data_IF_811758142848
#
_entry.id   IF_811758142848
#
_cell.length_a   1.000
_cell.length_b   1.000
_cell.length_c   1.000
_cell.angle_alpha   90.00
_cell.angle_beta   90.00
_cell.angle_gamma   90.00
#
_symmetry.space_group_name_H-M   'P 1'
#
loop_
_entity.id
_entity.type
_entity.pdbx_description
1 polymer ?
#
# COMPACT_ATOMS: atom_id res chain seq x y z
N UNK A 1 0.98 7.08 -36.68
CA UNK A 1 0.67 6.38 -35.58
C UNK A 1 0.21 7.80 -34.16
N UNK A 2 -1.13 7.46 -33.84
CA UNK A 2 -1.03 8.17 -32.65
C UNK A 2 0.12 8.07 -31.40
N UNK A 3 0.15 8.95 -30.71
CA UNK A 3 1.08 8.60 -29.35
C UNK A 3 0.48 7.28 -28.57
N UNK A 4 0.64 6.36 -28.25
CA UNK A 4 0.17 5.37 -26.67
C UNK A 4 0.13 5.94 -26.03
N UNK A 5 -0.66 6.08 -25.27
CA UNK A 5 -0.91 6.94 -23.81
C UNK A 5 -0.45 6.06 -23.05
N UNK A 6 0.84 6.06 -22.35
CA UNK A 6 1.32 5.62 -21.37
C UNK A 6 0.57 5.06 -19.56
N UNK A 7 -0.36 6.01 -19.52
CA UNK A 7 -0.66 5.92 -18.45
C UNK A 7 -2.27 5.23 -18.71
N UNK A 8 -2.50 4.17 -19.71
CA UNK A 8 -4.02 3.34 -20.43
C UNK A 8 -2.63 2.19 -20.81
N UNK A 9 -1.60 2.19 -20.73
CA UNK A 9 -0.95 0.97 -21.47
C UNK A 9 -0.89 -0.35 -20.42
N UNK A 10 -0.96 -1.70 -20.77
CA UNK A 10 -0.71 -2.86 -20.25
C UNK A 10 0.76 -2.57 -20.19
N UNK A 11 1.31 -3.59 -18.94
CA UNK A 11 2.86 -3.83 -18.74
C UNK A 11 2.89 -5.08 -18.44
N UNK A 12 3.84 -5.68 -17.81
CA UNK A 12 4.20 -7.01 -17.16
C UNK A 12 3.42 -6.85 -15.98
N UNK A 13 3.75 -6.44 -14.83
CA UNK A 13 3.12 -5.59 -13.81
C UNK A 13 1.69 -5.69 -13.76
N UNK A 14 0.89 -4.75 -15.11
CA UNK A 14 -0.10 -3.89 -15.40
C UNK A 14 -1.03 -5.14 -16.08
N UNK A 15 -0.97 -6.10 -15.84
CA UNK A 15 -1.50 -7.34 -16.95
C UNK A 15 -3.08 -7.26 -17.12
N UNK A 16 -3.35 -6.22 -16.79
CA UNK A 16 -5.30 -6.22 -17.09
C UNK A 16 -5.87 -7.08 -18.37
N UNK A 17 -4.77 -7.38 -19.13
CA UNK A 17 -5.81 -7.97 -20.02
C UNK A 17 -5.58 -9.39 -20.22
N UNK A 18 -5.28 -9.59 -18.55
CA UNK A 18 -5.11 -11.38 -18.05
C UNK A 18 -7.04 -11.94 -17.85
N UNK A 19 -7.42 -12.87 -17.97
CA UNK A 19 -8.67 -13.51 -18.23
C UNK A 19 -8.84 -12.79 -16.79
N UNK A 20 -8.14 -13.15 -15.63
CA UNK A 20 -8.72 -12.77 -14.34
C UNK A 20 -8.89 -11.62 -13.91
N UNK A 21 -8.43 -10.65 -14.46
CA UNK A 21 -8.73 -8.66 -14.33
C UNK A 21 -9.57 -8.66 -14.92
N UNK A 22 -9.57 -9.35 -16.47
CA UNK A 22 -10.95 -8.61 -17.38
C UNK A 22 -12.10 -9.22 -17.20
N UNK A 23 -12.63 -10.64 -16.14
CA UNK A 23 -13.78 -11.10 -16.04
C UNK A 23 -14.04 -10.60 -14.61
N UNK A 24 -13.04 -9.70 -13.59
CA UNK A 24 -13.42 -8.89 -12.78
C UNK A 24 -14.03 -7.92 -12.63
N UNK A 25 -13.53 -6.73 -13.61
CA UNK A 25 -14.36 -6.08 -14.31
C UNK A 25 -15.34 -6.52 -14.55
N UNK A 26 -15.35 -7.04 -15.30
CA UNK A 26 -16.65 -7.01 -16.74
C UNK A 26 -17.78 -7.51 -15.57
N UNK A 27 -17.44 -8.61 -14.58
CA UNK A 27 -18.52 -9.50 -13.70
C UNK A 27 -18.63 -8.28 -12.40
N UNK A 28 -18.24 -7.11 -12.22
CA UNK A 28 -18.50 -5.90 -11.56
C UNK A 28 -18.95 -4.24 -12.36
N UNK A 29 -18.96 -5.20 -13.57
CA UNK A 29 -19.59 -4.13 -14.19
C UNK A 29 -19.07 -2.33 -14.05
N UNK A 30 -17.87 -2.50 -14.06
CA UNK A 30 -17.32 -1.12 -13.62
C UNK A 30 -17.25 -0.42 -14.78
N UNK A 31 -17.26 -0.92 -16.26
CA UNK A 31 -17.47 -0.10 -17.37
C UNK A 31 -18.52 1.29 -17.21
N UNK A 32 -19.37 0.38 -16.96
CA UNK A 32 -20.94 1.13 -16.71
C UNK A 32 -21.29 2.23 -16.01
N UNK A 33 -20.24 2.04 -15.02
CA UNK A 33 -20.08 3.39 -13.99
C UNK A 33 -19.29 4.84 -14.58
N UNK A 34 -20.00 6.05 -14.25
CA UNK A 34 -19.66 7.24 -14.56
C UNK A 34 -18.14 7.32 -13.92
N UNK A 35 -16.93 8.11 -14.15
CA UNK A 35 -16.27 8.26 -14.69
C UNK A 35 -15.32 8.38 -12.64
N UNK A 36 -16.36 9.01 -12.29
CA UNK A 36 -15.85 9.29 -10.70
C UNK A 36 -16.10 8.02 -10.16
N UNK A 37 -17.21 7.32 -10.36
CA UNK A 37 -17.90 6.30 -9.55
C UNK A 37 -16.75 5.09 -10.16
N UNK A 38 -16.18 5.06 -10.87
CA UNK A 38 -15.44 3.90 -11.63
C UNK A 38 -13.90 3.85 -10.40
N UNK A 39 -13.31 4.92 -10.30
CA UNK A 39 -12.38 5.34 -9.17
C UNK A 39 -13.07 4.26 -8.26
N UNK A 40 -14.01 5.47 -7.22
CA UNK A 40 -14.18 4.73 -6.08
C UNK A 40 -14.70 3.32 -6.36
N UNK A 41 -15.07 2.75 -6.64
CA UNK A 41 -15.78 1.32 -7.20
C UNK A 41 -14.25 0.19 -7.40
N UNK A 42 -13.35 0.98 -7.89
CA UNK A 42 -11.77 0.28 -8.35
C UNK A 42 -11.10 -0.05 -7.13
N UNK A 43 -11.10 1.46 -6.56
CA UNK A 43 -10.47 1.83 -5.08
C UNK A 43 -11.02 1.08 -3.84
N UNK A 44 -12.14 0.88 -3.57
CA UNK A 44 -12.62 -0.16 -2.85
C UNK A 44 -12.50 -1.00 -2.49
N UNK A 45 -12.45 -1.62 -3.77
CA UNK A 45 -12.61 -3.15 -3.80
C UNK A 45 -10.82 -3.33 -3.37
N UNK A 46 -10.09 -2.70 -3.99
CA UNK A 46 -8.42 -3.20 -3.54
C UNK A 46 -8.41 -2.69 -2.13
N UNK A 47 -8.93 -1.47 -1.47
CA UNK A 47 -8.85 -1.63 -0.04
C UNK A 47 -9.34 -2.88 0.77
N UNK A 48 -10.53 -3.04 0.42
CA UNK A 48 -11.34 -3.44 1.38
C UNK A 48 -11.72 -5.13 0.87
N UNK A 49 -11.43 -5.56 -0.06
CA UNK A 49 -11.80 -6.71 -0.82
C UNK A 49 -10.74 -7.24 -0.67
N UNK A 50 -8.98 -6.40 -1.51
CA UNK A 50 -7.76 -7.15 -1.65
C UNK A 50 -7.53 -6.79 0.00
N UNK A 51 -7.37 -8.36 0.90
CA UNK A 51 -7.21 -8.09 2.50
C UNK A 51 -5.00 -6.80 2.42
N UNK A 52 -4.43 -6.51 3.40
CA UNK A 52 -3.61 -6.08 3.92
C UNK A 52 -3.00 -7.10 4.28
N UNK A 53 -1.92 -7.44 3.75
CA UNK A 53 -0.66 -8.84 4.19
C UNK A 53 0.82 -8.57 3.44
N UNK A 54 1.69 -9.07 3.06
CA UNK A 54 2.53 -9.56 2.80
C UNK A 54 2.98 -10.40 1.51
N UNK A 55 3.32 -9.85 0.11
CA UNK A 55 3.71 -10.83 -0.50
C UNK A 55 4.77 -11.71 -0.43
N UNK A 56 5.14 -12.49 -1.68
CA UNK A 56 6.62 -13.03 -1.67
C UNK A 56 7.30 -11.74 -2.31
N UNK A 57 7.27 -11.36 -3.30
CA UNK A 57 8.29 -10.14 -3.43
C UNK A 57 7.68 -8.95 -4.08
N UNK A 58 8.03 -7.25 -4.38
CA UNK A 58 7.07 -6.10 -4.35
C UNK A 58 6.72 -6.45 -6.43
N UNK A 59 6.88 -7.02 -6.73
CA UNK A 59 7.34 -7.06 -8.49
C UNK A 59 6.75 -8.61 -9.58
N UNK A 60 5.26 -8.46 -8.75
CA UNK A 60 4.44 -9.95 -9.08
C UNK A 60 3.53 -8.94 -9.73
N UNK A 61 3.11 -9.41 -10.72
CA UNK A 61 1.82 -9.50 -11.97
C UNK A 61 0.62 -8.75 -10.74
N UNK A 62 -0.13 -8.07 -11.38
CA UNK A 62 -1.50 -7.47 -11.32
C UNK A 62 -2.27 -8.69 -10.56
N UNK A 63 -2.54 -9.77 -11.72
CA UNK A 63 -2.77 -11.03 -11.68
C UNK A 63 -3.19 -12.32 -10.59
N UNK A 64 -1.17 -11.84 -10.18
CA UNK A 64 -1.01 -13.06 -9.33
C UNK A 64 -1.73 -11.99 -7.83
N UNK A 65 -1.26 -10.85 -7.67
CA UNK A 65 -2.11 -10.18 -6.58
C UNK A 65 -3.29 -10.17 -6.29
N UNK A 66 -4.05 -10.19 -7.23
CA UNK A 66 -5.70 -10.34 -7.36
C UNK A 66 -5.60 -11.81 -6.70
N UNK A 67 -4.86 -13.28 -6.98
CA UNK A 67 -5.12 -14.61 -7.34
C UNK A 67 -4.44 -14.84 -5.47
N UNK A 68 -3.64 -13.60 -5.40
CA UNK A 68 -3.06 -14.31 -3.42
C UNK A 68 -4.21 -13.51 -2.83
N UNK A 69 -4.98 -12.46 -3.19
CA UNK A 69 -6.15 -11.82 -2.52
C UNK A 69 -5.73 -11.24 -1.16
N UNK A 70 -4.72 -11.13 -1.21
CA UNK A 70 -4.03 -9.71 -0.21
C UNK A 70 -2.81 -8.99 -0.98
N UNK A 71 -2.61 -8.07 -0.33
CA UNK A 71 -1.39 -7.31 -0.46
C UNK A 71 -0.66 -6.06 0.43
N UNK A 72 -0.10 -5.96 -0.29
CA UNK A 72 1.38 -4.51 0.64
C UNK A 72 0.88 -3.24 -0.18
N UNK A 73 1.02 -2.19 0.26
CA UNK A 73 0.85 -1.05 -0.66
C UNK A 73 1.40 -1.06 -1.80
N UNK A 74 3.11 -1.09 -2.23
CA UNK A 74 3.59 -2.06 -3.24
C UNK A 74 2.85 -2.78 -4.17
N UNK A 75 2.50 -4.12 -4.02
CA UNK A 75 1.47 -5.01 -4.86
C UNK A 75 0.09 -4.75 -4.77
N UNK A 76 -0.32 -3.89 -3.93
CA UNK A 76 -2.08 -3.43 -3.82
C UNK A 76 -2.23 -2.38 -4.68
N UNK A 77 -0.79 -1.41 -4.82
CA UNK A 77 -1.49 -0.51 -5.96
C UNK A 77 -0.44 -1.10 -7.63
N UNK A 78 -0.05 -1.75 -7.48
CA UNK A 78 0.26 -2.61 -8.73
C UNK A 78 -1.25 -3.16 -9.20
N UNK A 79 -2.33 -3.98 -8.40
CA UNK A 79 -3.24 -4.04 -8.61
C UNK A 79 -4.00 -3.05 -8.86
N UNK A 80 -4.11 -1.85 -7.72
CA UNK A 80 -5.29 -0.58 -8.37
C UNK A 80 -4.93 0.26 -9.42
N UNK A 81 -3.44 0.09 -9.95
CA UNK A 81 -3.53 0.54 -11.26
C UNK A 81 -3.67 -0.15 -12.19
N UNK A 82 -3.47 -1.36 -12.42
CA UNK A 82 -4.21 -2.50 -13.44
C UNK A 82 -5.52 -2.39 -13.17
N UNK A 83 -6.59 -2.62 -12.38
CA UNK A 83 -7.54 -2.45 -12.52
C UNK A 83 -8.38 -1.07 -12.87
N UNK A 84 -7.53 0.65 -12.57
CA UNK A 84 -7.75 1.05 -12.92
C UNK A 84 -7.74 1.91 -14.43
N UNK A 85 -6.44 1.17 -15.04
CA UNK A 85 -6.25 1.50 -16.26
C UNK A 85 -7.26 0.43 -17.12
N UNK A 86 -8.05 -1.09 -16.66
CA UNK A 86 -8.50 -1.73 -17.52
C UNK A 86 -10.07 -0.45 -17.78
N UNK A 87 -10.43 -0.05 -16.79
CA UNK A 87 -12.06 1.10 -17.12
C UNK A 87 -11.46 2.38 -17.17
N UNK A 88 -9.90 2.53 -18.31
CA UNK A 88 -10.15 3.62 -18.86
C UNK A 88 -9.58 5.13 -17.88
N UNK A 89 -9.57 4.56 -16.69
CA UNK A 89 -8.72 5.91 -15.79
C UNK A 89 -6.90 5.94 -15.91
N UNK A 90 -6.33 6.92 -16.44
CA UNK A 90 -5.36 7.53 -16.30
C UNK A 90 -4.68 7.70 -14.90
N UNK A 91 -3.85 6.73 -14.58
CA UNK A 91 -3.14 6.65 -13.22
C UNK A 91 -1.51 6.31 -13.29
N UNK A 92 -0.82 6.64 -12.57
CA UNK A 92 0.49 6.57 -12.52
C UNK A 92 1.21 6.10 -10.78
N UNK A 93 2.45 6.09 -11.00
CA UNK A 93 2.84 5.30 -9.60
C UNK A 93 3.24 6.71 -9.03
N UNK A 94 3.74 7.01 -7.51
CA UNK A 94 4.64 7.70 -6.71
C UNK A 94 5.57 6.52 -6.04
N UNK A 95 6.80 6.82 -6.14
CA UNK A 95 7.71 6.07 -5.11
C UNK A 95 8.49 7.23 -4.43
N UNK A 96 8.65 6.17 -3.37
CA UNK A 96 9.40 7.10 -2.22
C UNK A 96 9.61 6.04 -1.33
N UNK A 97 10.82 6.24 -0.08
CA UNK A 97 10.79 5.37 0.97
C UNK A 97 10.12 6.25 2.04
N UNK A 98 9.83 4.79 2.77
CA UNK A 98 9.11 5.68 4.10
C UNK A 98 9.88 4.71 5.53
N UNK A 99 9.78 5.12 6.74
CA UNK A 99 10.77 4.70 7.97
C UNK A 99 10.14 3.57 8.84
N UNK A 100 10.79 2.50 8.92
CA UNK A 100 10.24 1.28 9.23
C UNK A 100 9.54 1.06 10.30
N UNK A 101 9.68 2.39 10.81
CA UNK A 101 8.89 2.39 12.58
C UNK A 101 6.91 2.42 11.85
N UNK A 102 6.93 2.55 10.91
CA UNK A 102 5.53 2.50 10.42
C UNK A 102 5.35 0.57 10.67
N UNK A 103 6.19 -0.08 10.19
CA UNK A 103 5.93 -1.24 10.12
C UNK A 103 6.13 -2.20 11.34
N UNK A 104 6.17 -1.60 12.26
CA UNK A 104 6.06 -1.96 14.07
C UNK A 104 5.33 -2.65 14.46
N UNK A 105 4.98 -3.56 15.23
CA UNK A 105 4.02 -4.60 15.19
C UNK A 105 3.37 -5.32 14.24
N UNK A 106 3.58 -5.12 12.99
CA UNK A 106 3.29 -6.34 12.31
C UNK A 106 4.52 -6.81 12.19
N UNK A 107 5.85 -6.60 11.77
CA UNK A 107 7.21 -6.76 12.09
C UNK A 107 7.60 -7.57 13.14
N UNK A 108 7.63 -8.54 13.08
CA UNK A 108 8.16 -9.25 14.66
C UNK A 108 9.31 -8.95 15.31
N UNK A 109 9.43 -8.83 17.20
CA UNK A 109 9.88 -7.70 17.08
C UNK A 109 11.36 -8.58 17.09
N UNK A 110 11.46 -10.11 17.17
CA UNK A 110 12.80 -10.73 17.05
C UNK A 110 13.40 -10.31 15.74
N UNK A 111 12.34 -9.90 14.54
CA UNK A 111 13.19 -9.73 13.18
C UNK A 111 13.30 -7.94 13.04
N UNK A 112 12.56 -7.32 13.37
CA UNK A 112 12.25 -5.89 13.54
C UNK A 112 14.05 -5.29 13.79
N UNK A 113 14.80 -5.81 14.41
CA UNK A 113 16.48 -5.28 14.63
C UNK A 113 16.92 -5.10 13.05
N UNK A 114 16.58 -6.28 12.60
CA UNK A 114 17.41 -6.42 10.85
C UNK A 114 16.59 -6.18 9.64
N UNK A 115 15.56 -5.80 9.69
CA UNK A 115 14.49 -4.62 8.87
C UNK A 115 15.58 -2.93 8.32
N UNK A 116 16.05 -3.01 7.37
CA UNK A 116 16.24 -1.40 7.04
C UNK A 116 15.49 -0.42 7.10
N UNK A 117 16.45 0.99 7.82
CA UNK A 117 15.33 2.03 8.48
C UNK A 117 14.60 2.49 7.54
N UNK A 118 15.07 2.43 6.31
CA UNK A 118 13.92 3.06 4.98
C UNK A 118 13.21 1.43 4.23
N UNK A 119 12.26 1.45 3.64
CA UNK A 119 11.38 0.67 3.30
C UNK A 119 11.08 1.62 1.64
N UNK A 120 10.86 0.56 0.74
CA UNK A 120 10.59 1.17 -0.32
C UNK A 120 9.21 1.11 -0.50
N UNK A 121 8.64 2.42 -0.71
CA UNK A 121 6.65 2.24 -0.68
C UNK A 121 6.72 2.94 -2.02
N UNK A 122 5.45 2.56 -2.09
CA UNK A 122 4.53 3.96 -3.09
C UNK A 122 3.23 4.04 -2.77
N UNK A 123 2.16 4.56 -3.66
CA UNK A 123 0.91 5.14 -3.75
C UNK A 123 0.64 5.40 -5.25
N UNK A 124 -0.67 5.40 -5.47
CA UNK A 124 -1.26 5.68 -6.71
C UNK A 124 -1.46 7.02 -7.22
N UNK A 125 -1.46 7.37 -7.69
CA UNK A 125 -2.19 8.90 -8.26
C UNK A 125 -3.22 8.98 -9.95
N UNK A 126 -4.33 9.01 -9.57
CA UNK A 126 -5.30 9.37 -10.74
C UNK A 126 -5.35 11.06 -11.11
N UNK A 127 -5.87 10.94 -12.94
CA UNK A 127 -6.05 11.93 -13.13
C UNK A 127 -7.72 12.28 -13.26
N UNK A 128 -8.21 13.11 -12.57
CA UNK A 128 -9.49 13.92 -12.48
C UNK A 128 -9.62 14.70 -13.38
N UNK A 129 -11.02 15.56 -13.39
CA UNK A 129 -11.32 16.84 -14.15
C UNK A 129 -10.07 17.85 -13.63
N UNK A 130 -10.49 18.02 -12.26
CA UNK A 130 -9.63 19.26 -11.80
C UNK A 130 -8.01 18.88 -10.99
N UNK A 131 -7.53 17.95 -11.92
CA UNK A 131 -5.93 17.21 -11.87
C UNK A 131 -5.82 16.23 -11.09
N UNK A 132 -4.37 15.67 -10.67
CA UNK A 132 -3.86 14.75 -9.98
C UNK A 132 -3.86 14.34 -8.88
N UNK A 133 -4.72 13.89 -8.40
CA UNK A 133 -5.07 13.36 -6.92
C UNK A 133 -4.06 12.13 -6.45
N UNK A 134 -4.23 12.04 -4.95
CA UNK A 134 -3.19 10.64 -4.17
C UNK A 134 -4.40 9.84 -4.23
N UNK A 135 -4.11 8.54 -4.32
CA UNK A 135 -4.66 6.94 -3.72
C UNK A 135 -3.74 6.44 -2.79
N UNK A 136 -3.87 6.68 -1.48
CA UNK A 136 -2.55 5.64 -0.09
C UNK A 136 -3.30 4.91 0.57
N UNK A 137 -4.69 5.95 0.84
CA UNK A 137 -5.72 4.94 1.98
C UNK A 137 -5.89 3.40 1.50
N UNK A 138 -5.33 3.19 0.28
CA UNK A 138 -6.08 1.75 -0.28
C UNK A 138 -5.52 0.50 0.68
N UNK A 139 -4.21 0.70 1.47
CA UNK A 139 -3.72 -0.30 2.08
C UNK A 139 -4.24 -0.94 3.15
N UNK A 140 -4.46 -0.25 4.24
CA UNK A 140 -5.18 -0.90 5.39
C UNK A 140 -6.95 -1.22 5.35
N UNK A 141 -7.36 -2.58 5.12
CA UNK A 141 -8.90 -2.97 5.20
C UNK A 141 -9.29 -2.33 6.14
N UNK A 142 -10.80 -2.33 5.85
CA UNK A 142 -11.66 -1.75 6.99
C UNK A 142 -11.63 -2.33 8.39
N UNK A 143 -12.06 -3.58 8.33
CA UNK A 143 -12.00 -4.45 9.51
C UNK A 143 -10.20 -4.12 10.36
N UNK A 144 -9.35 -4.12 9.33
CA UNK A 144 -7.84 -3.98 10.40
C UNK A 144 -7.87 -2.36 10.68
N UNK A 145 -8.16 -1.56 9.99
CA UNK A 145 -8.20 -0.20 10.38
C UNK A 145 -8.99 0.09 11.62
N UNK A 146 -10.18 -0.59 11.70
CA UNK A 146 -10.95 -0.49 12.90
C UNK A 146 -10.45 -0.67 14.60
N UNK A 147 -10.00 -2.27 14.11
CA UNK A 147 -9.17 -3.18 15.37
C UNK A 147 -8.03 -2.11 15.75
N UNK A 148 -7.39 -1.37 14.68
CA UNK A 148 -6.40 -0.06 15.29
C UNK A 148 -7.08 0.71 15.98
N UNK A 149 -8.11 1.68 15.65
CA UNK A 149 -9.17 2.86 16.47
C UNK A 149 -9.64 2.27 17.36
N UNK A 150 -10.08 0.94 17.82
CA UNK A 150 -10.28 0.22 19.17
C UNK A 150 -9.44 0.02 19.60
N UNK A 151 -7.82 -0.22 19.55
CA UNK A 151 -7.08 -0.47 20.61
C UNK A 151 -6.47 1.14 20.95
N UNK A 152 -6.23 1.72 20.42
CA UNK A 152 -5.60 3.16 20.40
C UNK A 152 -6.63 4.42 20.18
N UNK A 153 -7.67 3.83 20.40
CA UNK A 153 -8.94 5.28 21.06
C UNK A 153 -8.61 6.37 21.99
N UNK A 154 -7.75 6.67 22.39
CA UNK A 154 -7.48 7.63 23.03
C UNK A 154 -6.40 8.45 22.54
N UNK A 155 -5.90 8.16 21.51
CA UNK A 155 -4.72 8.94 21.12
C UNK A 155 -4.87 9.04 19.26
N UNK A 156 -4.87 10.28 18.86
CA UNK A 156 -5.51 10.54 17.24
C UNK A 156 -3.93 10.27 16.65
N UNK A 157 -2.81 10.48 16.66
CA UNK A 157 -1.12 9.82 16.05
C UNK A 157 -0.86 8.92 16.36
N UNK A 158 -0.70 7.74 15.26
CA UNK A 158 -0.21 6.36 15.30
C UNK A 158 0.95 6.11 14.06
N UNK A 159 2.03 5.82 14.83
CA UNK A 159 3.06 5.37 14.04
C UNK A 159 3.03 4.01 14.08
N UNK A 160 2.66 3.09 13.32
CA UNK A 160 2.91 1.62 13.58
C UNK A 160 1.59 0.73 13.25
N UNK A 161 1.92 -0.46 12.75
CA UNK A 161 1.02 -1.53 12.48
C UNK A 161 0.65 -1.42 10.79
N UNK A 162 1.28 -0.55 10.36
CA UNK A 162 0.79 0.09 8.89
C UNK A 162 0.43 1.25 9.02
N UNK A 163 -0.33 1.93 10.36
CA UNK A 163 -0.63 2.93 9.87
C UNK A 163 0.09 4.34 10.15
N UNK A 164 0.38 5.16 9.51
CA UNK A 164 1.22 6.95 9.96
C UNK A 164 0.22 7.92 9.77
N UNK A 165 -0.20 8.38 10.28
CA UNK A 165 -1.87 9.50 10.69
C UNK A 165 -1.70 9.85 11.93
N UNK A 166 -2.12 11.15 12.25
CA UNK A 166 -2.32 12.45 12.91
C UNK A 166 -3.72 11.70 13.29
N UNK A 167 -4.57 11.46 12.47
CA UNK A 167 -5.69 11.62 12.78
C UNK A 167 -6.52 9.92 12.39
N UNK A 168 -6.04 9.24 13.39
CA UNK A 168 -6.43 8.17 13.40
C UNK A 168 -7.99 7.54 13.78
N UNK A 169 -8.97 8.52 14.60
CA UNK A 169 -10.03 8.46 14.86
C UNK A 169 -11.41 8.68 13.25
N UNK A 170 -10.47 9.15 12.76
CA UNK A 170 -10.95 9.71 11.37
C UNK A 170 -10.04 9.68 9.88
N UNK A 171 -9.52 8.85 9.44
CA UNK A 171 -8.09 8.97 8.92
C UNK A 171 -8.89 9.27 6.81
N UNK A 172 -8.25 9.92 6.23
CA UNK A 172 -8.90 10.03 4.51
C UNK A 172 -8.91 9.04 3.83
N UNK A 173 -9.33 7.74 4.20
CA UNK A 173 -8.99 6.77 3.83
C UNK A 173 -10.28 5.91 3.02
N UNK A 174 -10.96 6.73 2.57
CA UNK A 174 -12.74 6.39 2.28
C UNK A 174 -12.61 7.20 0.62
N UNK A 175 -12.80 6.95 -0.25
CA UNK A 175 -13.31 7.39 -1.88
C UNK A 175 -14.46 8.64 -1.66
N UNK A 176 -14.12 9.75 -1.75
CA UNK A 176 -15.45 10.86 -1.88
C UNK A 176 -15.02 12.31 -2.74
N UNK A 177 -13.74 11.55 -4.20
CA UNK A 177 -13.83 12.27 -4.87
C UNK A 177 -12.31 13.10 -4.79
N UNK A 178 -11.51 13.33 -3.51
CA UNK A 178 -10.28 13.79 -2.93
C UNK A 178 -9.39 12.92 -2.98
N UNK A 179 -8.19 13.56 -2.13
CA UNK A 179 -6.73 12.46 -2.36
C UNK A 179 -6.79 11.47 -0.74
N UNK A 180 -6.98 10.76 -0.78
CA UNK A 180 -6.66 9.67 0.48
C UNK A 180 -5.71 9.04 0.87
N UNK A 181 -5.30 9.14 2.12
CA UNK A 181 -3.81 8.97 2.85
C UNK A 181 -4.29 8.03 4.15
N UNK A 182 -3.19 6.89 4.79
CA UNK A 182 -3.03 6.20 5.91
C UNK A 182 -1.56 6.22 6.26
N UNK A 183 -0.70 6.85 5.56
CA UNK A 183 0.82 6.49 6.08
C UNK A 183 1.56 7.89 5.32
N UNK A 184 1.32 8.71 5.03
CA UNK A 184 1.57 10.25 4.11
C UNK A 184 3.10 10.46 5.77
N UNK A 185 2.85 10.63 7.29
CA UNK A 185 3.40 11.31 7.98
C UNK A 185 5.21 10.24 7.87
N UNK A 186 5.51 8.89 7.68
CA UNK A 186 6.24 8.03 7.47
C UNK A 186 7.40 8.78 6.31
N UNK A 187 7.12 9.24 5.01
CA UNK A 187 7.98 9.58 4.06
C UNK A 187 9.13 9.96 4.61
N UNK A 188 10.36 9.55 4.22
CA UNK A 188 11.80 9.73 4.38
C UNK A 188 12.15 10.64 3.18
N UNK A 189 12.05 9.67 1.54
CA UNK A 189 12.41 9.86 1.12
C UNK A 189 11.88 9.98 -1.22
N UNK A 190 11.69 11.04 -1.42
CA UNK A 190 10.57 11.61 -2.39
C UNK A 190 11.52 10.72 -3.86
N UNK A 191 11.01 9.61 -4.63
CA UNK A 191 11.63 9.28 -5.98
C UNK A 191 11.17 10.01 -7.08
N UNK A 192 9.81 10.77 -7.00
CA UNK A 192 8.38 11.01 -7.95
C UNK A 192 7.64 10.12 -8.34
N UNK A 193 7.65 10.75 -9.70
CA UNK A 193 5.91 9.83 -10.58
C UNK A 193 6.80 8.97 -11.43
N UNK A 194 6.16 7.58 -12.02
CA UNK A 194 6.54 6.60 -12.73
C UNK A 194 5.16 6.46 -13.59
N UNK A 195 5.41 6.38 -14.70
CA UNK A 195 4.71 5.71 -15.49
C UNK A 195 3.46 4.91 -15.35
N UNK A 196 4.57 3.71 -15.22
CA UNK A 196 4.33 2.27 -14.48
C UNK A 196 5.25 1.63 -13.25
N UNK A 197 4.33 0.66 -12.62
CA UNK A 197 5.40 -0.02 -11.53
C UNK A 197 6.37 -0.68 -11.86
N UNK A 198 6.70 -0.73 -13.16
CA UNK A 198 7.86 -1.39 -13.92
C UNK A 198 8.99 -0.49 -13.78
N UNK A 199 8.84 0.36 -14.19
CA UNK A 199 9.95 1.92 -14.47
C UNK A 199 10.32 1.89 -12.92
N UNK A 200 9.35 1.61 -11.76
CA UNK A 200 9.88 2.14 -10.85
C UNK A 200 11.02 0.80 -10.34
N UNK A 201 10.58 -0.32 -10.21
CA UNK A 201 11.32 -1.55 -9.58
C UNK A 201 12.63 -1.90 -10.80
N UNK A 202 12.46 -1.21 -11.90
CA UNK A 202 14.01 -0.88 -12.76
C UNK A 202 14.98 -0.56 -12.04
N UNK A 203 14.38 0.68 -11.33
CA UNK A 203 15.24 1.89 -10.81
C UNK A 203 15.58 1.43 -9.61
N UNK A 204 14.51 0.71 -8.84
CA UNK A 204 14.73 0.65 -7.31
C UNK A 204 14.09 -0.27 -6.83
N UNK A 205 14.90 -1.43 -6.38
CA UNK A 205 14.74 -2.33 -5.56
C UNK A 205 14.95 -2.85 -4.00
N UNK A 206 13.93 -3.52 -3.03
CA UNK A 206 14.44 -3.35 -1.74
C UNK A 206 15.26 -4.95 -1.89
N UNK A 207 16.93 -4.33 -2.07
CA UNK A 207 17.30 -6.06 -1.50
C UNK A 207 18.30 -6.07 -0.47
N UNK A 208 17.51 -7.72 -0.08
CA UNK A 208 18.04 -7.51 1.84
C UNK A 208 19.16 -8.45 1.79
N UNK A 209 19.78 -9.17 0.04
CA UNK A 209 20.79 -10.08 0.09
C UNK A 209 19.98 -11.51 0.31
N UNK A 210 20.51 -12.38 -0.93
CA UNK A 210 20.11 -13.87 -0.85
C UNK A 210 19.87 -14.28 0.27
N UNK A 211 20.08 -14.68 1.05
CA UNK A 211 20.03 -15.52 2.47
C UNK A 211 18.74 -14.79 3.35
N UNK A 212 18.72 -13.17 3.55
CA UNK A 212 17.56 -12.63 4.26
C UNK A 212 16.80 -12.34 3.03
N UNK A 213 16.59 -12.52 1.52
CA UNK A 213 15.20 -12.57 0.60
C UNK A 213 14.70 -14.30 1.16
N UNK A 214 15.63 -15.07 0.97
CA UNK A 214 15.29 -16.37 1.38
C UNK A 214 14.38 -16.62 2.18
N UNK A 215 14.85 -15.94 3.36
CA UNK A 215 14.60 -16.19 5.21
C UNK A 215 13.02 -15.22 4.82
N UNK A 216 12.55 -14.13 4.21
CA UNK A 216 11.59 -13.64 4.47
C UNK A 216 10.65 -14.23 3.57
N UNK A 217 10.78 -14.46 2.47
CA UNK A 217 9.72 -15.59 1.49
C UNK A 217 9.27 -16.90 2.35
N UNK A 218 10.23 -17.56 2.86
CA UNK A 218 9.60 -18.90 3.72
C UNK A 218 9.06 -18.74 4.79
N UNK A 219 9.53 -17.57 5.56
CA UNK A 219 9.28 -17.68 7.21
C UNK A 219 8.67 -16.33 7.22
N UNK A 220 9.60 -15.16 7.42
CA UNK A 220 9.24 -13.74 7.91
C UNK A 220 8.00 -12.83 7.64
N UNK A 221 7.41 -13.32 5.92
CA UNK A 221 5.74 -13.00 5.90
C UNK A 221 5.05 -13.76 5.87
N UNK A 222 5.24 -15.06 6.25
CA UNK A 222 3.91 -15.77 6.77
C UNK A 222 3.45 -15.70 8.79
N UNK A 223 5.05 -15.18 8.88
CA UNK A 223 4.27 -14.85 10.41
C UNK A 223 4.16 -13.34 10.75
N UNK A 224 4.11 -12.19 9.92
CA UNK A 224 3.79 -10.55 9.36
C UNK A 224 2.30 -10.83 9.14
N UNK A 225 2.05 -12.08 7.93
CA UNK A 225 0.17 -12.21 7.57
C UNK A 225 -0.26 -12.78 8.83
N UNK A 226 0.55 -13.89 9.52
CA UNK A 226 -0.15 -14.44 11.20
C UNK A 226 -0.98 -13.10 11.99
N UNK A 227 0.24 -12.23 11.85
CA UNK A 227 0.25 -11.01 12.80
C UNK A 227 -0.92 -10.22 12.05
N UNK A 228 -1.31 -9.60 11.02
CA UNK A 228 -1.96 -9.24 9.86
C UNK A 228 -3.36 -9.64 10.45
N UNK A 229 -3.52 -10.71 10.09
CA UNK A 229 -4.74 -11.68 10.30
C UNK A 229 -5.27 -11.68 12.02
N UNK A 230 -4.33 -11.45 12.47
CA UNK A 230 -4.93 -11.49 14.00
C UNK A 230 -5.37 -10.14 14.71
N UNK A 231 -4.44 -8.52 14.44
CA UNK A 231 -4.43 -7.54 14.10
C UNK A 231 -6.10 -7.14 13.69
N UNK A 232 -6.66 -7.78 12.65
CA UNK A 232 -7.86 -7.67 11.60
C UNK A 232 -8.74 -8.40 13.08
N UNK A 233 -9.10 -9.03 13.53
CA UNK A 233 -9.42 -10.45 14.42
C UNK A 233 -9.45 -9.44 15.94
N UNK A 234 -8.91 -8.39 16.10
CA UNK A 234 -9.23 -7.52 16.96
C UNK A 234 -8.02 -8.14 17.98
N UNK A 235 -6.81 -8.71 17.39
CA UNK A 235 -5.60 -9.14 18.84
C UNK A 235 -4.31 -8.82 18.31
N UNK A 236 -4.08 -7.69 18.66
CA UNK A 236 -2.69 -6.63 18.70
C UNK A 236 -1.29 -7.62 19.19
N UNK A 237 -0.52 -7.52 18.83
CA UNK A 237 0.67 -7.65 19.69
C UNK A 237 1.19 -6.73 20.75
N UNK A 238 1.12 -7.32 21.97
CA UNK A 238 1.85 -6.12 22.69
C UNK A 238 2.84 -5.81 22.10
N UNK A 239 3.94 -4.46 21.99
CA UNK A 239 5.42 -4.05 21.53
C UNK A 239 5.67 -3.05 22.39
N UNK A 240 6.47 -3.62 23.41
CA UNK A 240 7.16 -2.23 23.89
C UNK A 240 7.57 -1.10 23.37
N UNK A 241 7.32 -0.13 24.12
CA UNK A 241 7.34 0.71 24.03
C UNK A 241 6.54 1.80 22.64
N UNK A 242 5.77 1.18 22.21
CA UNK A 242 4.57 1.33 21.37
C UNK A 242 3.57 2.57 21.89
N UNK A 243 3.15 2.49 23.35
CA UNK A 243 2.79 2.91 24.46
C UNK A 243 2.74 4.69 24.12
N UNK A 244 2.27 5.57 23.67
CA UNK A 244 1.91 6.94 23.74
C UNK A 244 2.56 7.91 22.76
N UNK A 245 1.76 8.31 22.09
CA UNK A 245 2.06 9.44 20.84
C UNK A 245 3.31 10.16 21.15
N UNK A 246 4.17 10.84 20.42
CA UNK A 246 4.93 11.37 20.40
C UNK A 246 6.36 11.32 18.99
N UNK A 247 5.50 12.14 17.64
CA UNK A 247 6.48 12.28 16.97
C UNK A 247 7.44 13.53 17.71
N UNK A 248 8.84 12.66 18.08
CA UNK A 248 9.87 13.78 18.29
C UNK A 248 11.13 12.79 17.26
N UNK A 249 11.01 12.98 15.72
CA UNK A 249 12.42 12.31 15.23
C UNK A 249 13.37 13.93 15.14
N UNK A 250 13.48 13.79 16.54
CA UNK A 250 15.12 14.32 16.82
C UNK A 250 16.41 12.92 17.47
N UNK A 251 16.34 12.79 16.30
CA UNK A 251 17.93 11.68 16.40
C UNK A 251 19.05 12.51 15.91
N UNK A 252 19.63 13.06 17.53
CA UNK A 252 20.73 13.76 18.02
C UNK A 252 21.77 13.94 15.91
N UNK A 253 22.05 14.92 16.00
CA UNK A 253 23.32 15.25 15.26
C UNK A 253 24.03 16.26 16.15
N UNK A 254 24.86 15.11 16.97
CA UNK A 254 25.88 15.07 17.64
C UNK A 254 27.00 14.15 17.18
N UNK A 255 27.69 13.85 16.15
CA UNK A 255 28.80 13.73 16.11
C UNK A 255 29.85 15.50 16.59
N UNK A 256 30.14 15.58 17.62
CA UNK A 256 31.42 16.43 17.60
C UNK A 256 32.79 15.43 17.24
#
# INVERSE_FOLDING_TARGET
>A
MAPTDSYLTATRLLDFDSPSISNLVRDRGWHDLARVDRIGAVYDFVRNVIAFGYNRVDDIPASAVLTDGYGQCNTKGTLLMALLRSVGIRCRLHGFTIHKALQRGVVPELVYPLAPSEILHSWVEVETEEGWINLEGFILDAPFLQSLQKEFSETESLCGYGAGTDCLSAPPVSWNGGSTYIQKTGIVRDFGTFDAPDDFYLKYSQNFGFARDFLYRHVIRHWMNARVRRIRRGMLPKVPGLSRPNHSHEENNRAA
#
